data_IF_362686475895
#
_entry.id   IF_362686475895
#
_cell.length_a   1.000
_cell.length_b   1.000
_cell.length_c   1.000
_cell.angle_alpha   90.00
_cell.angle_beta   90.00
_cell.angle_gamma   90.00
#
_symmetry.space_group_name_H-M   'P 1'
#
loop_
_entity.id
_entity.type
_entity.pdbx_description
1 polymer ?
#
# COMPACT_ATOMS: atom_id res chain seq x y z
N UNK A 1 1.77 37.93 -26.82
CA UNK A 1 2.03 36.52 -27.05
C UNK A 1 1.70 35.42 -26.45
N UNK A 2 1.20 34.11 -27.14
CA UNK A 2 0.35 33.38 -26.78
C UNK A 2 0.48 32.14 -27.38
N UNK A 3 1.14 31.60 -26.10
CA UNK A 3 1.67 29.99 -26.07
C UNK A 3 0.25 29.08 -26.34
N UNK A 4 -0.50 28.64 -27.21
CA UNK A 4 -1.34 27.70 -27.56
C UNK A 4 -0.32 26.41 -27.29
N UNK A 5 -0.23 25.35 -26.37
CA UNK A 5 0.31 24.03 -26.04
C UNK A 5 -0.45 23.40 -26.60
N UNK A 6 -1.03 22.78 -27.68
CA UNK A 6 -2.07 21.59 -27.78
C UNK A 6 -0.91 20.56 -27.45
N UNK A 7 -1.13 19.77 -26.42
CA UNK A 7 -0.40 18.64 -26.18
C UNK A 7 -1.97 17.22 -27.03
N UNK A 8 -1.81 16.64 -27.87
CA UNK A 8 -1.95 15.91 -28.27
C UNK A 8 -1.58 14.60 -27.43
N UNK A 9 -2.99 14.44 -26.87
CA UNK A 9 -3.35 12.75 -26.06
C UNK A 9 -3.03 11.90 -27.05
N UNK A 10 -2.39 11.13 -27.37
CA UNK A 10 -2.12 9.89 -27.83
C UNK A 10 -3.00 8.60 -26.88
N UNK A 11 -4.10 8.60 -26.92
CA UNK A 11 -4.59 7.06 -26.32
C UNK A 11 -3.41 5.72 -26.79
N UNK A 12 -2.98 5.65 -25.74
CA UNK A 12 -1.91 4.39 -25.45
C UNK A 12 -2.70 3.47 -25.15
N UNK A 13 -3.89 3.19 -25.59
CA UNK A 13 -4.50 1.47 -25.12
C UNK A 13 -3.43 0.48 -24.91
N UNK A 14 -2.85 0.21 -23.26
CA UNK A 14 -2.53 -1.26 -23.02
C UNK A 14 -3.05 -2.57 -24.36
N UNK A 15 -2.80 -2.67 -25.00
CA UNK A 15 -2.94 -3.97 -25.71
C UNK A 15 -2.26 -4.69 -24.81
N UNK A 16 -2.95 -5.50 -23.73
CA UNK A 16 -2.38 -6.75 -23.52
C UNK A 16 -2.21 -8.06 -24.71
N UNK A 17 -1.17 -8.63 -24.90
CA UNK A 17 -0.95 -9.32 -26.10
C UNK A 17 -1.21 -10.79 -25.18
N UNK A 18 -2.35 -11.26 -25.49
CA UNK A 18 -2.79 -12.69 -25.42
C UNK A 18 -1.69 -13.37 -25.75
N UNK A 19 -0.58 -13.65 -25.45
CA UNK A 19 0.43 -14.92 -25.37
C UNK A 19 -0.40 -16.34 -25.77
N UNK A 20 -0.59 -16.76 -26.89
CA UNK A 20 -0.99 -17.81 -27.47
C UNK A 20 -0.24 -18.55 -26.98
N UNK A 21 -0.34 -19.40 -25.28
CA UNK A 21 0.53 -20.63 -25.46
C UNK A 21 0.46 -21.81 -25.75
N UNK A 22 0.94 -22.67 -26.78
CA UNK A 22 0.79 -23.59 -27.44
C UNK A 22 1.34 -25.01 -26.89
N UNK A 23 0.14 -25.47 -25.71
CA UNK A 23 0.76 -26.75 -24.98
C UNK A 23 1.36 -27.61 -25.97
N UNK A 24 2.04 -28.23 -26.34
CA UNK A 24 2.83 -29.48 -26.13
C UNK A 24 2.61 -30.37 -24.79
N UNK A 25 1.63 -31.90 -25.23
CA UNK A 25 1.44 -32.38 -24.42
C UNK A 25 2.22 -33.59 -25.05
N UNK A 26 3.35 -33.90 -23.49
CA UNK A 26 4.16 -35.26 -23.39
C UNK A 26 4.08 -36.01 -22.14
N UNK A 27 3.37 -36.71 -21.60
CA UNK A 27 3.70 -37.83 -20.59
C UNK A 27 4.71 -37.59 -19.20
N UNK A 28 3.56 -38.14 -18.27
CA UNK A 28 3.90 -38.65 -17.13
C UNK A 28 5.40 -38.75 -16.45
N UNK A 29 5.14 -38.23 -14.81
CA UNK A 29 5.01 -38.70 -13.91
C UNK A 29 4.74 -37.57 -12.77
N UNK A 30 4.28 -38.55 -11.43
CA UNK A 30 4.37 -37.55 -9.67
C UNK A 30 3.09 -36.39 -9.91
N UNK A 31 1.99 -36.53 -9.68
CA UNK A 31 0.91 -35.92 -8.72
C UNK A 31 1.85 -35.11 -7.58
N UNK A 32 1.88 -34.03 -7.54
CA UNK A 32 1.82 -33.22 -6.47
C UNK A 32 0.43 -32.12 -6.56
N UNK A 33 -0.49 -31.97 -6.01
CA UNK A 33 -1.82 -30.89 -6.08
C UNK A 33 -1.23 -29.60 -5.31
N UNK A 34 -0.42 -28.72 -6.43
CA UNK A 34 -0.25 -27.47 -6.24
C UNK A 34 -1.89 -26.43 -6.75
N UNK A 35 -2.27 -26.73 -5.65
CA UNK A 35 -3.39 -25.52 -5.68
C UNK A 35 -2.98 -23.83 -5.87
N UNK A 36 -3.05 -23.63 -7.04
CA UNK A 36 -2.98 -22.10 -7.69
C UNK A 36 -4.64 -22.12 -7.58
N UNK A 37 -4.54 -20.58 -6.37
CA UNK A 37 -5.66 -19.99 -6.11
C UNK A 37 -5.32 -18.52 -7.24
N UNK A 38 -5.72 -18.42 -8.55
CA UNK A 38 -6.17 -17.66 -9.16
C UNK A 38 -7.51 -16.62 -8.86
N UNK A 39 -6.97 -15.71 -8.28
CA UNK A 39 -7.84 -15.26 -8.08
C UNK A 39 -8.62 -13.77 -8.87
N UNK A 40 -9.36 -14.58 -10.27
CA UNK A 40 -9.86 -13.78 -10.99
C UNK A 40 -10.94 -13.22 -10.37
N UNK A 41 -11.26 -11.87 -10.24
CA UNK A 41 -12.22 -10.91 -10.06
C UNK A 41 -12.95 -10.53 -11.69
N UNK A 42 -13.34 -11.75 -11.91
CA UNK A 42 -14.64 -10.99 -13.32
C UNK A 42 -15.62 -9.98 -12.23
N UNK A 43 -15.94 -9.25 -12.56
CA UNK A 43 -17.05 -8.01 -11.82
C UNK A 43 -17.71 -7.97 -12.57
N UNK A 44 -19.32 -8.47 -11.83
CA UNK A 44 -20.37 -8.21 -12.45
C UNK A 44 -20.95 -6.82 -12.09
N UNK A 45 -21.76 -6.11 -12.19
CA UNK A 45 -22.69 -4.54 -11.93
C UNK A 45 -22.19 -3.59 -11.01
N UNK A 46 -21.70 -2.42 -11.73
CA UNK A 46 -21.80 -1.16 -11.12
C UNK A 46 -23.39 -0.90 -10.22
N UNK A 47 -22.89 -0.97 -8.66
CA UNK A 47 -24.59 -0.54 -8.39
C UNK A 47 -23.88 -0.71 -6.91
N UNK A 48 -23.31 -1.57 -6.29
CA UNK A 48 -22.73 -1.44 -4.43
C UNK A 48 -21.45 -1.26 -4.23
N UNK A 49 -21.29 -0.66 -4.78
CA UNK A 49 -18.90 -0.34 -4.30
C UNK A 49 -19.40 0.47 -2.94
N UNK A 50 -19.79 1.94 -2.56
CA UNK A 50 -19.40 1.88 -1.47
C UNK A 50 -19.60 1.50 -0.27
N UNK A 51 -20.22 -0.40 -0.01
CA UNK A 51 -20.32 -1.44 0.84
C UNK A 51 -19.09 -1.49 0.85
N UNK A 52 -18.50 -1.81 0.22
CA UNK A 52 -17.74 -2.96 0.26
C UNK A 52 -16.11 -2.05 0.80
N UNK A 53 -16.13 -1.53 0.70
CA UNK A 53 -14.57 -0.56 0.88
C UNK A 53 -14.84 -0.71 2.42
N UNK A 54 -15.92 0.47 3.17
CA UNK A 54 -16.40 0.59 5.00
C UNK A 54 -16.08 -1.12 5.33
N UNK A 55 -16.75 -2.09 4.81
CA UNK A 55 -16.73 -3.22 5.35
C UNK A 55 -15.37 -3.84 5.05
N UNK A 56 -13.96 -3.41 3.95
CA UNK A 56 -12.61 -3.96 4.39
C UNK A 56 -11.75 -3.33 5.14
N UNK A 57 -12.05 -1.64 5.42
CA UNK A 57 -11.44 -0.97 6.11
C UNK A 57 -11.93 -1.63 7.68
N UNK A 58 -13.26 -2.08 7.93
CA UNK A 58 -13.50 -2.42 9.49
C UNK A 58 -12.98 -3.64 10.06
N UNK A 59 -13.56 -4.36 9.08
CA UNK A 59 -12.35 -6.15 9.49
C UNK A 59 -10.92 -6.15 8.90
N UNK A 60 -10.46 -5.52 8.44
CA UNK A 60 -9.29 -6.03 8.22
C UNK A 60 -8.64 -6.23 9.53
N UNK A 61 -7.61 -6.87 9.14
CA UNK A 61 -6.80 -7.22 10.21
C UNK A 61 -5.32 -6.92 10.48
N UNK A 62 -4.60 -6.63 11.30
CA UNK A 62 -3.01 -5.84 11.21
C UNK A 62 -2.40 -6.99 10.26
N UNK A 63 -1.73 -6.11 9.95
CA UNK A 63 -0.49 -7.14 8.94
C UNK A 63 0.84 -7.51 10.21
N UNK A 64 0.91 -6.46 10.25
CA UNK A 64 2.51 -6.91 11.62
C UNK A 64 1.48 -7.41 12.75
N UNK A 65 2.40 -8.82 13.58
CA UNK A 65 2.83 -9.15 14.81
C UNK A 65 2.49 -8.20 16.23
N UNK A 66 2.24 -8.55 17.18
CA UNK A 66 2.47 -7.93 18.29
C UNK A 66 4.00 -7.48 18.36
N UNK A 67 4.19 -6.51 19.14
CA UNK A 67 5.85 -6.35 19.30
C UNK A 67 6.29 -6.86 20.31
N UNK A 68 7.45 -7.94 19.68
CA UNK A 68 8.11 -9.23 20.41
C UNK A 68 8.53 -8.13 22.28
N UNK A 69 8.34 -8.68 23.38
CA UNK A 69 8.83 -8.20 24.42
C UNK A 69 10.31 -8.07 24.18
N UNK A 70 11.42 -8.36 23.59
CA UNK A 70 12.71 -8.53 23.44
C UNK A 70 12.69 -7.41 22.76
N UNK A 71 11.97 -6.46 22.18
CA UNK A 71 12.49 -5.17 21.17
C UNK A 71 11.98 -4.11 22.47
N UNK A 72 11.07 -4.39 23.39
CA UNK A 72 11.40 -3.43 24.32
C UNK A 72 12.32 -3.41 25.45
N UNK A 73 12.72 -4.31 25.30
CA UNK A 73 14.25 -5.03 26.26
C UNK A 73 15.53 -3.90 25.85
N UNK A 74 15.18 -3.69 24.30
CA UNK A 74 16.30 -3.38 23.58
C UNK A 74 16.08 -1.47 23.18
N UNK A 75 14.73 -1.06 24.35
CA UNK A 75 15.09 0.44 24.18
C UNK A 75 15.73 1.02 25.12
N UNK A 76 16.37 2.44 25.19
CA UNK A 76 16.77 3.02 25.79
C UNK A 76 16.77 2.63 27.58
N UNK A 77 15.13 2.87 27.31
CA UNK A 77 14.08 2.99 28.61
C UNK A 77 13.09 2.02 28.25
N UNK A 78 13.50 0.74 28.92
CA UNK A 78 12.65 -0.64 28.72
C UNK A 78 11.27 0.18 29.84
N UNK A 79 11.80 -0.01 30.67
CA UNK A 79 10.45 0.32 31.49
C UNK A 79 9.37 1.66 31.24
N UNK A 80 9.66 2.48 30.70
CA UNK A 80 8.88 3.70 29.75
C UNK A 80 8.23 2.61 28.93
N UNK A 81 8.89 2.20 27.70
CA UNK A 81 8.82 1.68 26.82
C UNK A 81 7.07 0.81 27.12
N UNK A 82 7.57 -0.39 28.04
CA UNK A 82 6.60 -1.03 28.77
C UNK A 82 5.43 -0.50 28.63
N UNK A 83 5.47 1.00 29.59
CA UNK A 83 4.04 1.47 29.66
C UNK A 83 3.27 1.16 28.56
N UNK A 84 3.85 1.66 27.53
CA UNK A 84 3.29 1.49 26.49
C UNK A 84 2.89 0.36 25.38
N UNK A 85 1.36 0.82 25.07
CA UNK A 85 0.67 -0.99 24.18
C UNK A 85 1.13 -0.81 22.97
N UNK A 86 1.05 -1.71 22.01
CA UNK A 86 1.34 -1.09 20.30
C UNK A 86 -0.22 -0.64 20.00
N UNK A 87 -1.19 -0.21 20.55
CA UNK A 87 -2.57 0.07 20.40
C UNK A 87 -1.66 2.00 20.51
N UNK A 88 -0.91 2.31 21.66
CA UNK A 88 -0.52 3.65 21.58
C UNK A 88 0.54 4.20 20.82
N UNK A 89 0.95 3.28 20.06
CA UNK A 89 2.89 3.70 19.13
C UNK A 89 2.35 3.34 18.07
N UNK A 90 1.32 2.15 17.68
CA UNK A 90 1.53 1.94 16.20
C UNK A 90 2.58 0.99 15.87
N UNK A 91 2.18 1.33 14.60
CA UNK A 91 3.48 0.33 13.47
C UNK A 91 4.63 1.27 13.37
N UNK A 92 4.45 2.49 12.94
CA UNK A 92 5.11 3.89 12.87
C UNK A 92 4.10 5.30 13.03
N UNK A 93 4.83 6.05 12.20
CA UNK A 93 4.14 7.45 12.29
C UNK A 93 4.63 8.17 11.75
N UNK A 94 3.53 9.43 11.50
CA UNK A 94 4.02 10.53 10.22
C UNK A 94 3.59 11.91 11.16
N UNK A 95 4.35 13.06 10.83
CA UNK A 95 4.19 14.30 11.28
C UNK A 95 3.68 15.10 10.11
N UNK A 96 2.37 15.90 10.13
CA UNK A 96 1.99 16.80 9.18
C UNK A 96 2.65 17.55 9.04
N UNK A 97 2.87 18.16 8.14
CA UNK A 97 3.73 19.65 7.56
C UNK A 97 3.34 20.53 8.37
N UNK A 98 1.77 20.47 8.19
CA UNK A 98 1.10 22.07 8.61
C UNK A 98 0.86 22.24 10.02
N UNK A 99 0.41 21.05 10.62
CA UNK A 99 0.10 21.44 12.13
C UNK A 99 0.83 20.78 13.07
N UNK A 100 1.75 20.08 12.54
CA UNK A 100 3.24 19.03 13.28
C UNK A 100 2.05 18.21 14.22
N UNK A 101 1.05 17.74 13.70
CA UNK A 101 0.37 16.53 14.45
C UNK A 101 1.18 15.42 13.95
N UNK A 102 1.64 14.55 14.82
CA UNK A 102 2.04 13.22 14.86
C UNK A 102 0.61 12.07 14.71
N UNK A 103 0.78 11.35 13.43
CA UNK A 103 -0.47 10.66 13.26
C UNK A 103 0.06 9.29 13.17
N UNK A 104 -0.25 8.08 14.41
CA UNK A 104 0.04 6.89 14.45
C UNK A 104 -0.33 6.21 13.03
N UNK A 105 0.76 5.26 12.49
CA UNK A 105 0.33 4.31 11.28
C UNK A 105 0.29 3.21 12.06
N UNK A 106 -0.85 2.60 11.24
CA UNK A 106 -0.74 0.98 11.23
C UNK A 106 -1.03 0.44 9.82
N UNK A 107 -0.04 -0.55 9.86
CA UNK A 107 -0.13 -1.68 8.57
C UNK A 107 -1.52 -2.57 9.25
N UNK A 108 -2.10 -2.53 7.65
CA UNK A 108 -3.33 -4.09 7.64
C UNK A 108 -3.12 -4.58 6.37
N UNK A 109 -3.19 -5.88 6.10
CA UNK A 109 -3.93 -6.64 5.49
C UNK A 109 -4.59 -6.10 4.33
N UNK A 110 -4.20 -6.70 3.14
CA UNK A 110 -5.52 -6.69 1.80
C UNK A 110 -5.49 -4.65 1.43
N UNK A 111 -5.85 -4.46 0.39
CA UNK A 111 -5.91 -3.64 -0.78
C UNK A 111 -5.17 -2.38 0.00
N UNK A 112 -5.95 -1.48 1.46
CA UNK A 112 -5.45 -0.23 2.13
C UNK A 112 -4.70 -0.97 3.15
N UNK A 113 -3.02 -0.55 2.94
CA UNK A 113 -2.19 -0.82 4.11
C UNK A 113 -2.34 -0.25 5.03
N UNK A 114 -2.57 1.35 4.84
CA UNK A 114 -2.93 1.84 6.18
C UNK A 114 -4.64 3.06 6.10
N UNK A 115 -4.94 2.17 5.57
CA UNK A 115 -6.34 2.88 5.34
C UNK A 115 -6.70 4.48 4.98
N UNK A 116 -7.68 5.23 5.53
CA UNK A 116 -7.06 7.50 4.79
C UNK A 116 -5.72 7.36 6.26
N UNK A 117 -5.05 8.19 5.26
CA UNK A 117 -3.62 8.54 5.76
C UNK A 117 -4.07 10.25 5.78
N UNK A 118 -4.87 10.79 6.50
CA UNK A 118 -5.24 12.17 6.84
C UNK A 118 -4.86 12.47 8.06
N UNK A 119 -4.41 13.55 8.18
CA UNK A 119 -4.23 13.74 9.85
C UNK A 119 -5.39 14.49 10.89
N UNK A 120 -5.02 13.65 11.82
CA UNK A 120 -6.02 13.42 13.17
C UNK A 120 -6.73 14.92 13.07
N UNK A 121 -5.82 16.23 13.06
CA UNK A 121 -6.21 17.60 13.96
C UNK A 121 -6.24 18.05 12.63
N UNK A 122 -5.79 18.45 11.52
CA UNK A 122 -6.29 19.34 10.44
C UNK A 122 -6.81 19.03 9.13
N UNK A 123 -6.82 17.41 8.83
CA UNK A 123 -7.76 16.72 7.62
C UNK A 123 -7.02 16.94 6.40
N UNK A 124 -5.47 17.31 7.16
CA UNK A 124 -4.98 17.46 5.45
C UNK A 124 -4.50 15.99 5.04
N UNK A 125 -4.23 15.17 3.78
CA UNK A 125 -3.75 14.08 3.57
C UNK A 125 -2.10 14.21 3.70
N UNK A 126 -1.78 13.15 3.95
CA UNK A 126 -0.25 12.73 3.51
C UNK A 126 0.48 13.45 2.41
N UNK A 127 1.27 14.28 2.72
CA UNK A 127 2.23 14.75 0.70
C UNK A 127 3.55 14.48 1.42
N UNK A 128 4.60 14.43 0.39
CA UNK A 128 5.75 14.51 0.16
C UNK A 128 6.74 15.21 1.15
N UNK A 129 6.01 16.10 1.85
CA UNK A 129 6.82 17.22 2.95
C UNK A 129 6.46 16.84 4.16
N UNK A 130 5.38 15.89 4.31
CA UNK A 130 5.61 14.98 5.74
C UNK A 130 6.80 13.98 5.99
N UNK A 131 7.12 14.31 7.36
CA UNK A 131 7.93 13.33 7.83
C UNK A 131 7.29 11.98 8.17
N UNK A 132 7.73 10.77 7.79
CA UNK A 132 7.14 9.80 8.35
C UNK A 132 8.62 8.98 9.04
N UNK A 133 8.08 7.74 9.98
CA UNK A 133 9.34 6.66 10.10
C UNK A 133 9.29 6.18 8.51
N UNK A 134 10.46 4.76 9.28
CA UNK A 134 10.55 4.17 8.24
C UNK A 134 9.57 2.95 7.43
N UNK A 135 8.74 3.11 7.96
CA UNK A 135 7.61 2.58 7.84
C UNK A 135 6.88 2.45 6.75
N UNK A 136 6.90 4.40 6.32
CA UNK A 136 6.38 4.41 5.15
C UNK A 136 7.05 5.23 4.41
N UNK A 137 8.40 4.85 3.38
CA UNK A 137 9.24 5.33 2.77
C UNK A 137 8.86 5.76 1.73
N UNK A 138 9.03 7.16 0.90
CA UNK A 138 9.00 7.81 -0.34
C UNK A 138 9.33 7.12 -1.22
N UNK A 139 8.61 6.19 -1.97
CA UNK A 139 9.06 5.64 -3.50
C UNK A 139 9.24 6.56 -4.76
N UNK A 140 10.41 6.81 -5.81
CA UNK A 140 10.37 7.59 -6.33
C UNK A 140 9.80 7.37 -7.59
N UNK A 141 9.27 8.56 -8.30
CA UNK A 141 8.35 8.34 -9.72
C UNK A 141 9.22 7.48 -10.46
N UNK A 142 8.37 7.23 -11.45
CA UNK A 142 8.80 6.16 -12.64
C UNK A 142 9.77 5.30 -12.12
N UNK A 143 10.00 5.14 -10.71
CA UNK A 143 10.36 3.61 -9.97
C UNK A 143 9.22 2.31 -10.25
N UNK A 144 9.32 2.12 -11.28
CA UNK A 144 8.28 0.35 -11.15
C UNK A 144 8.73 -1.22 -10.85
N UNK A 145 10.29 -1.11 -11.18
CA UNK A 145 11.02 -2.21 -10.48
C UNK A 145 11.04 -2.25 -9.47
N UNK A 146 10.66 -3.47 -8.29
CA UNK A 146 10.91 -3.87 -7.18
C UNK A 146 11.16 -5.39 -6.74
N UNK A 147 12.31 -5.76 -5.78
CA UNK A 147 12.14 -7.38 -5.30
C UNK A 147 10.90 -8.07 -5.09
N UNK A 148 10.63 -8.87 -6.12
CA UNK A 148 9.39 -9.66 -5.80
C UNK A 148 9.43 -10.31 -3.88
N UNK A 149 8.13 -10.06 -3.39
CA UNK A 149 8.07 -10.43 -1.96
C UNK A 149 8.23 -11.80 -1.63
N UNK A 150 8.59 -12.37 -0.72
CA UNK A 150 8.47 -14.12 -0.08
C UNK A 150 7.44 -14.55 -0.95
N UNK A 151 6.95 -15.96 -0.84
CA UNK A 151 5.76 -16.77 -1.48
C UNK A 151 4.68 -16.81 -0.32
N UNK A 152 3.79 -16.13 -0.11
CA UNK A 152 2.99 -16.14 0.74
C UNK A 152 2.92 -14.54 1.37
N UNK A 153 3.69 -13.61 1.28
CA UNK A 153 3.51 -12.12 1.85
C UNK A 153 3.44 -11.41 0.71
N UNK A 154 2.36 -10.15 1.05
CA UNK A 154 1.87 -9.22 0.57
C UNK A 154 3.15 -8.26 -0.10
N UNK A 155 2.56 -7.37 -1.23
CA UNK A 155 3.83 -6.73 -1.74
C UNK A 155 3.68 -5.66 -0.79
N UNK A 156 4.79 -4.90 -0.88
CA UNK A 156 5.41 -3.92 0.41
C UNK A 156 5.48 -2.47 -0.04
N UNK A 157 4.66 -2.12 -1.27
CA UNK A 157 4.19 -0.91 -2.05
C UNK A 157 3.13 -0.45 -1.72
N UNK A 158 2.83 1.09 -1.62
CA UNK A 158 1.37 1.56 -2.34
C UNK A 158 1.61 2.89 -2.46
N UNK A 159 0.59 3.06 -2.62
CA UNK A 159 0.49 4.52 -3.42
C UNK A 159 -0.96 5.37 -2.61
N UNK A 160 -1.57 6.53 -2.65
CA UNK A 160 -2.10 7.39 -1.69
C UNK A 160 -3.44 8.37 -2.67
N UNK A 161 -4.25 7.78 -2.44
CA UNK A 161 -4.98 8.58 -3.49
C UNK A 161 -4.97 10.48 -3.00
N UNK A 162 -5.16 11.53 -3.79
CA UNK A 162 -4.55 12.74 -3.50
C UNK A 162 -5.88 13.48 -3.67
N UNK A 163 -7.23 12.62 -3.21
CA UNK A 163 -8.60 13.36 -3.33
C UNK A 163 -8.67 13.05 -2.14
N UNK A 164 -8.69 11.94 -1.58
CA UNK A 164 -9.52 11.50 0.23
C UNK A 164 -8.15 10.90 0.91
N UNK A 165 -7.33 10.80 0.48
CA UNK A 165 -5.58 10.31 1.27
C UNK A 165 -5.72 8.60 1.27
N UNK A 166 -6.88 7.86 0.91
CA UNK A 166 -6.88 6.36 1.13
C UNK A 166 -5.82 5.77 0.32
N UNK A 167 -5.11 5.32 0.87
CA UNK A 167 -3.78 4.35 0.36
C UNK A 167 -4.36 2.62 0.06
N UNK A 168 -3.64 3.17 -1.41
CA UNK A 168 -3.89 1.57 -1.95
C UNK A 168 -2.73 0.43 -2.11
N UNK A 169 -2.06 -0.67 -2.22
CA UNK A 169 -1.95 -1.36 -2.22
C UNK A 169 -1.37 -1.96 -3.81
N UNK A 170 0.10 -1.63 -4.20
CA UNK A 170 0.61 -2.06 -5.60
C UNK A 170 0.09 -3.56 -5.99
N UNK A 171 -0.41 -3.69 -7.06
CA UNK A 171 -0.24 -4.75 -7.44
C UNK A 171 0.89 -5.13 -8.37
N UNK A 172 2.13 -6.15 -8.46
CA UNK A 172 3.02 -7.11 -8.74
C UNK A 172 3.13 -7.82 -9.79
N UNK A 173 3.13 -7.55 -11.35
CA UNK A 173 3.77 -9.01 -11.94
C UNK A 173 5.15 -8.86 -11.82
N UNK A 174 5.46 -9.92 -12.04
CA UNK A 174 7.24 -10.58 -11.72
C UNK A 174 7.92 -9.64 -10.59
N UNK A 175 8.75 -8.43 -10.81
CA UNK A 175 9.21 -7.50 -10.16
C UNK A 175 8.97 -6.25 -10.76
N UNK A 176 7.87 -6.37 -11.43
CA UNK A 176 7.28 -5.14 -11.93
C UNK A 176 5.93 -4.52 -11.24
N UNK A 177 6.22 -3.25 -10.40
CA UNK A 177 5.22 -2.85 -9.86
C UNK A 177 3.78 -1.98 -10.78
N UNK A 178 2.80 -1.90 -10.53
CA UNK A 178 1.44 -1.36 -11.21
C UNK A 178 1.13 -0.37 -10.04
N UNK A 179 0.83 0.99 -10.90
CA UNK A 179 0.56 2.36 -9.92
C UNK A 179 -0.42 3.03 -10.90
N UNK A 180 -0.96 2.42 -12.13
CA UNK A 180 -1.64 2.75 -13.32
C UNK A 180 -2.85 2.79 -13.39
N UNK A 181 -3.80 3.59 -13.48
CA UNK A 181 -5.33 2.95 -14.17
C UNK A 181 -6.55 2.52 -12.81
N UNK A 182 -5.47 2.99 -11.61
CA UNK A 182 -6.07 2.39 -10.32
C UNK A 182 -6.72 3.23 -9.59
N UNK A 183 -8.40 3.36 -9.82
CA UNK A 183 -9.84 4.00 -9.58
C UNK A 183 -9.53 3.92 -8.11
N UNK A 184 -9.67 5.10 -7.18
CA UNK A 184 -10.03 5.12 -5.44
C UNK A 184 -11.13 4.23 -5.36
N UNK A 185 -11.12 3.95 -4.43
CA UNK A 185 -12.58 3.07 -4.02
C UNK A 185 -13.07 4.00 -2.99
N UNK A 186 -12.54 4.60 -2.01
CA UNK A 186 -13.08 6.08 -1.28
C UNK A 186 -13.98 6.97 -2.39
N UNK A 187 -13.15 7.56 -3.49
CA UNK A 187 -14.09 8.74 -3.85
C UNK A 187 -14.21 8.58 -5.34
N UNK A 188 -13.47 7.17 -5.53
CA UNK A 188 -13.86 7.14 -7.59
C UNK A 188 -12.56 7.73 -8.19
N UNK A 189 -11.87 8.85 -7.85
CA UNK A 189 -10.54 9.57 -8.66
C UNK A 189 -9.73 8.44 -8.94
N UNK A 190 -8.76 8.54 -10.62
CA UNK A 190 -8.56 7.87 -11.28
C UNK A 190 -7.03 7.90 -10.89
N UNK A 191 -5.95 7.13 -10.57
CA UNK A 191 -4.68 7.54 -10.76
C UNK A 191 -4.08 7.14 -11.83
N UNK A 192 -3.47 8.01 -12.73
CA UNK A 192 -2.44 7.72 -14.15
C UNK A 192 -1.42 7.77 -13.54
N UNK A 193 -0.83 7.28 -12.26
CA UNK A 193 0.33 7.55 -11.69
C UNK A 193 1.19 8.58 -10.93
N UNK A 194 0.40 9.75 -10.96
CA UNK A 194 0.56 10.76 -10.10
C UNK A 194 0.18 10.80 -8.66
N UNK A 195 -0.30 9.67 -8.73
CA UNK A 195 -0.16 9.68 -6.88
C UNK A 195 0.73 9.63 -5.78
N UNK A 196 1.07 9.83 -5.02
CA UNK A 196 2.46 9.15 -4.18
C UNK A 196 2.46 8.50 -3.89
N UNK A 197 3.93 7.67 -3.77
CA UNK A 197 3.72 6.45 -4.13
C UNK A 197 5.22 6.19 -2.63
N UNK A 198 4.94 5.14 -1.80
CA UNK A 198 5.70 4.69 -0.97
C UNK A 198 6.12 3.17 -0.80
N UNK A 199 7.34 2.66 -0.34
CA UNK A 199 7.55 1.18 0.02
C UNK A 199 6.99 1.51 1.76
N UNK A 200 6.75 0.56 1.66
CA UNK A 200 6.20 -0.10 3.70
C UNK A 200 7.39 -0.90 3.88
N UNK A 201 7.92 -0.47 4.95
CA UNK A 201 9.44 -0.54 5.58
C UNK A 201 9.03 -1.61 7.01
N UNK A 202 10.11 -1.45 7.59
CA UNK A 202 9.93 -2.44 8.96
C UNK A 202 9.60 -1.52 10.28
N UNK A 203 8.35 -2.23 10.90
CA UNK A 203 8.25 -1.72 11.87
C UNK A 203 8.91 -1.67 13.08
N UNK A 204 9.99 -2.57 13.07
CA UNK A 204 11.00 -3.00 14.18
C UNK A 204 12.14 -1.59 14.60
N UNK A 205 12.73 -0.98 13.95
CA UNK A 205 13.25 0.27 14.50
C UNK A 205 12.38 1.30 14.95
N UNK A 206 11.49 1.36 14.75
CA UNK A 206 10.13 2.67 15.41
C UNK A 206 9.66 2.07 16.26
N UNK A 207 9.46 0.45 16.57
CA UNK A 207 8.98 0.19 17.42
C UNK A 207 9.67 -0.52 18.78
N UNK A 208 10.82 -0.42 18.29
CA UNK A 208 12.11 -0.59 19.15
C UNK A 208 12.37 0.76 19.54
N UNK A 209 12.07 2.30 19.22
CA UNK A 209 12.48 4.12 20.25
C UNK A 209 11.49 4.66 18.98
N UNK A 210 10.15 4.73 19.54
CA UNK A 210 9.08 5.40 19.20
C UNK A 210 8.97 6.77 19.67
N UNK A 211 10.30 7.52 19.75
CA UNK A 211 10.22 9.17 21.12
C UNK A 211 11.39 9.80 20.08
#
# INVERSE_FOLDING_TARGET
>A
SMFNSRRISALFAPRLTDGVVKLDIRTQDAQTNTVLTTYHLQSPLEGTRMGCVQAALQFAEPAELPTDPFLILQNKYPALRALRTDADIGDGMWICYHCRHENILRHWKGPFPFKYLRCDRCDRQLSHTCHSSEVLTPWPFGMISAPAPPLGHEVRYCHVCTQCGLSHRAEMVGTTLDFYGVTCAGCGSSSYGDWPRYYIGSVEPYRRDPD
#
